data_IF_191690650109
#
_entry.id   IF_191690650109
#
_cell.length_a   1.000
_cell.length_b   1.000
_cell.length_c   1.000
_cell.angle_alpha   90.00
_cell.angle_beta   90.00
_cell.angle_gamma   90.00
#
_symmetry.space_group_name_H-M   'P 1'
#
loop_
_entity.id
_entity.type
_entity.pdbx_description
1 polymer ?
#
# COMPACT_ATOMS: atom_id res chain seq x y z
N UNK A 1 3.65 -11.80 -5.23
CA UNK A 1 4.11 -11.99 -3.60
C UNK A 1 2.55 -11.28 -3.29
N UNK A 2 2.30 -11.42 -2.43
CA UNK A 2 0.98 -10.58 -1.69
C UNK A 2 1.28 -10.13 -0.19
N UNK A 3 1.23 -8.70 0.05
CA UNK A 3 1.29 -8.57 1.25
C UNK A 3 0.40 -7.59 2.11
N UNK A 4 0.03 -7.97 3.14
CA UNK A 4 -0.82 -7.39 4.29
C UNK A 4 -0.27 -7.19 5.55
N UNK A 5 -0.84 -6.45 6.38
CA UNK A 5 -0.58 -6.05 7.80
C UNK A 5 -0.50 -4.89 8.13
N UNK A 6 0.23 -4.95 9.42
CA UNK A 6 0.86 -2.77 9.45
C UNK A 6 2.38 -2.98 10.09
N UNK A 7 2.20 -1.70 9.97
CA UNK A 7 1.66 -0.46 9.56
C UNK A 7 2.44 0.25 7.89
N UNK A 8 1.04 0.18 7.54
CA UNK A 8 0.90 0.83 5.73
C UNK A 8 2.71 1.89 5.70
N UNK A 9 2.58 2.82 5.79
CA UNK A 9 3.98 3.63 5.86
C UNK A 9 5.14 3.47 6.75
N UNK A 10 5.03 1.76 7.26
CA UNK A 10 6.49 1.66 7.62
C UNK A 10 6.83 0.44 7.19
N UNK A 11 6.63 -0.87 7.96
CA UNK A 11 6.85 -2.50 7.64
C UNK A 11 6.43 -2.77 6.24
N UNK A 12 5.06 -2.13 5.63
CA UNK A 12 4.49 -2.79 4.16
C UNK A 12 5.17 -1.81 3.50
N UNK A 13 5.44 -0.48 3.71
CA UNK A 13 6.29 0.57 2.90
C UNK A 13 7.61 -0.12 2.29
N UNK A 14 8.79 -0.48 3.13
CA UNK A 14 9.88 -1.01 3.31
C UNK A 14 9.69 -1.85 2.46
N UNK A 15 8.79 -3.13 3.07
CA UNK A 15 9.19 -4.84 2.45
C UNK A 15 8.67 -4.70 0.90
N UNK A 16 7.70 -3.94 0.71
CA UNK A 16 6.96 -3.60 -0.61
C UNK A 16 7.84 -2.66 -1.35
N UNK A 17 8.85 -2.19 -0.99
CA UNK A 17 9.83 -1.20 -1.65
C UNK A 17 10.86 -1.90 -1.90
N UNK A 18 11.55 -2.81 -1.53
CA UNK A 18 12.80 -3.94 -1.12
C UNK A 18 11.95 -4.92 -2.58
N UNK A 19 10.65 -5.28 -2.56
CA UNK A 19 10.72 -6.65 -3.09
C UNK A 19 10.04 -5.89 -4.54
N UNK A 20 9.81 -4.77 -4.70
CA UNK A 20 9.79 -3.79 -5.77
C UNK A 20 11.20 -4.01 -6.71
N UNK A 21 11.81 -3.41 -5.76
CA UNK A 21 13.18 -3.08 -6.14
C UNK A 21 14.21 -4.53 -6.32
N UNK A 22 13.46 -5.33 -6.05
CA UNK A 22 14.43 -6.71 -6.57
C UNK A 22 13.22 -7.74 -7.92
N UNK A 23 12.57 -6.94 -8.51
CA UNK A 23 12.10 -6.78 -9.63
C UNK A 23 10.11 -8.72 -9.00
N UNK A 24 10.44 -8.60 -7.83
CA UNK A 24 9.17 -9.32 -7.41
C UNK A 24 7.97 -8.93 -7.92
N UNK A 25 6.63 -9.48 -8.55
CA UNK A 25 5.73 -9.17 -8.76
C UNK A 25 4.49 -8.91 -7.20
N UNK A 26 4.91 -7.75 -6.78
CA UNK A 26 4.38 -7.57 -5.68
C UNK A 26 3.02 -6.81 -5.62
N UNK A 27 1.81 -7.31 -4.99
CA UNK A 27 0.42 -6.71 -4.63
C UNK A 27 0.12 -6.19 -3.44
N UNK A 28 -0.29 -4.89 -2.65
CA UNK A 28 -0.81 -5.22 -1.95
C UNK A 28 -2.31 -4.79 -2.02
N UNK A 29 -3.27 -4.74 -0.71
CA UNK A 29 -4.68 -4.58 -1.05
C UNK A 29 -4.75 -3.38 0.28
N UNK A 30 -5.49 -2.75 -0.23
CA UNK A 30 -5.37 -1.44 0.45
C UNK A 30 -6.25 -2.08 2.34
N UNK A 31 -7.45 -3.10 1.96
CA UNK A 31 -8.68 -3.33 2.59
C UNK A 31 -7.55 -4.47 3.82
N UNK A 32 -6.52 -4.51 3.57
CA UNK A 32 -5.32 -5.41 4.80
C UNK A 32 -4.64 -4.70 5.26
N UNK A 33 -4.48 -3.56 5.13
CA UNK A 33 -2.85 -2.93 5.25
C UNK A 33 -3.60 -1.75 6.25
N UNK A 34 -3.21 -0.81 7.11
CA UNK A 34 -3.49 -0.18 8.18
C UNK A 34 -2.60 1.09 8.36
N UNK A 35 -2.27 2.31 8.09
CA UNK A 35 -1.42 3.27 8.69
C UNK A 35 -1.97 3.94 9.96
N UNK A 36 -0.51 4.98 9.97
CA UNK A 36 -0.91 5.70 11.64
C UNK A 36 -1.68 6.59 11.50
N UNK A 37 -1.58 7.09 10.36
CA UNK A 37 -2.63 8.01 10.12
C UNK A 37 -3.08 8.14 8.56
N UNK A 38 -4.45 8.87 8.17
CA UNK A 38 -4.70 8.77 6.93
C UNK A 38 -3.66 9.01 5.42
N UNK A 39 -3.24 10.06 6.21
CA UNK A 39 -2.02 11.13 5.50
C UNK A 39 -0.95 9.80 5.47
N UNK A 40 -0.45 9.64 6.26
CA UNK A 40 0.60 8.53 5.58
C UNK A 40 0.41 7.24 5.30
N UNK A 41 -1.04 6.85 5.69
CA UNK A 41 -1.25 5.52 4.93
C UNK A 41 -1.27 5.49 3.52
N UNK A 42 -2.04 6.79 3.02
CA UNK A 42 -2.31 7.16 1.71
C UNK A 42 -0.93 7.79 0.80
N UNK A 43 0.50 8.84 1.30
CA UNK A 43 1.07 8.54 0.78
C UNK A 43 2.38 7.33 0.77
N UNK A 44 2.36 6.37 1.58
CA UNK A 44 2.67 5.37 1.11
C UNK A 44 2.29 4.11 0.41
N UNK A 45 0.87 4.09 0.28
CA UNK A 45 0.70 3.20 -0.74
C UNK A 45 0.68 3.77 -2.15
N UNK A 46 0.55 5.74 -2.12
CA UNK A 46 1.37 6.33 -3.71
C UNK A 46 2.47 6.21 -3.75
N UNK A 47 3.14 5.61 -3.06
CA UNK A 47 4.95 5.18 -3.04
C UNK A 47 5.37 4.24 -3.94
N UNK A 48 4.40 2.95 -3.10
CA UNK A 48 4.14 1.85 -3.45
C UNK A 48 3.93 1.74 -4.80
N UNK A 49 2.86 2.20 -5.44
CA UNK A 49 2.82 1.96 -6.64
C UNK A 49 3.24 2.74 -7.52
N UNK A 50 3.56 4.36 -7.74
CA UNK A 50 4.23 5.02 -8.29
C UNK A 50 5.79 5.24 -8.55
N UNK A 51 6.41 4.84 -7.25
CA UNK A 51 7.95 5.13 -7.57
C UNK A 51 8.73 3.46 -7.42
N UNK A 52 8.00 2.09 -7.01
CA UNK A 52 8.50 1.06 -6.95
C UNK A 52 7.29 -0.20 -7.83
N UNK A 53 6.46 0.19 -8.49
CA UNK A 53 6.20 -0.47 -8.84
C UNK A 53 5.14 -1.55 -8.43
N UNK A 54 4.79 -1.53 -7.47
CA UNK A 54 3.78 -2.54 -7.05
C UNK A 54 2.48 -2.02 -6.95
N UNK A 55 1.92 -3.49 -7.50
CA UNK A 55 0.40 -3.38 -8.12
C UNK A 55 -0.77 -3.06 -6.17
N UNK A 56 -1.36 -1.97 -6.13
CA UNK A 56 -2.04 -1.89 -5.12
C UNK A 56 -3.43 -1.71 -5.80
N UNK A 57 -4.06 -2.45 -4.81
CA UNK A 57 -5.79 -2.94 -4.61
C UNK A 57 -6.19 -1.64 -3.99
N UNK A 58 -6.69 -0.66 -4.72
CA UNK A 58 -7.21 0.63 -3.82
C UNK A 58 -8.37 0.20 -3.67
N UNK A 59 -9.28 0.78 -2.42
CA UNK A 59 -10.56 0.56 -1.97
C UNK A 59 -11.39 1.31 -2.63
N UNK A 60 -12.73 1.32 -3.06
CA UNK A 60 -13.73 2.21 -3.96
C UNK A 60 -13.84 2.64 -2.76
N UNK A 61 -14.01 4.62 -2.52
CA UNK A 61 -14.77 5.38 -1.97
C UNK A 61 -15.99 5.09 -1.85
N UNK A 62 -16.83 4.13 -0.69
CA UNK A 62 -17.90 4.44 -0.44
C UNK A 62 -18.66 6.01 -0.87
N UNK A 63 -19.82 6.22 -1.63
CA UNK A 63 -20.14 7.63 -1.48
C UNK A 63 -21.00 8.14 -0.34
N UNK A 64 -20.68 9.01 -0.10
CA UNK A 64 -21.29 9.93 0.88
C UNK A 64 -22.96 9.77 1.24
N UNK A 65 -23.74 9.07 1.96
CA UNK A 65 -25.00 9.10 1.86
C UNK A 65 -25.43 10.73 2.79
N UNK A 66 -26.09 11.33 2.16
CA UNK A 66 -26.51 12.51 2.49
C UNK A 66 -27.61 12.52 3.82
#
# INVERSE_FOLDING_TARGET
LTLSGCVTNICILFISAEAGIRGYDVTVDERYVAGLSRKDHVFALDQMEKVFGVRVLRRPRKPTRR
#
